data_IF_599422922211
#
_entry.id   IF_599422922211
#
_cell.length_a   1.000
_cell.length_b   1.000
_cell.length_c   1.000
_cell.angle_alpha   90.00
_cell.angle_beta   90.00
_cell.angle_gamma   90.00
#
_symmetry.space_group_name_H-M   'P 1'
#
loop_
_entity.id
_entity.type
_entity.pdbx_description
1 polymer ?
#
# COMPACT_ATOMS: atom_id res chain seq x y z
N UNK A 1 -5.69 3.62 -3.77
CA UNK A 1 -6.25 2.13 -2.39
C UNK A 1 -5.31 2.70 -1.17
N UNK A 2 -6.66 2.48 -0.30
CA UNK A 2 -6.42 3.11 0.92
C UNK A 2 -7.44 1.47 1.30
N UNK A 3 -6.82 1.18 2.74
CA UNK A 3 -8.16 0.46 3.55
C UNK A 3 -9.33 1.08 3.58
N UNK A 4 -10.65 -0.05 3.39
CA UNK A 4 -11.68 0.30 3.31
C UNK A 4 -12.20 1.42 4.61
N UNK A 5 -11.08 0.96 5.80
CA UNK A 5 -11.37 2.22 6.89
C UNK A 5 -10.25 3.00 6.68
N UNK A 6 -10.06 4.11 6.33
CA UNK A 6 -9.20 4.81 6.00
C UNK A 6 -8.21 5.13 7.68
N UNK A 7 -8.88 4.62 8.93
CA UNK A 7 -8.30 5.06 10.38
C UNK A 7 -7.03 3.24 10.23
N UNK A 8 -7.34 1.92 9.68
CA UNK A 8 -6.55 1.41 9.62
C UNK A 8 -4.82 1.28 9.27
N UNK A 9 -4.49 1.63 9.35
CA UNK A 9 -2.73 1.26 9.21
C UNK A 9 -2.66 -0.67 8.82
N UNK A 10 -3.03 -1.26 9.16
CA UNK A 10 -3.53 -3.01 8.61
C UNK A 10 -3.33 -3.16 7.67
N UNK A 11 -3.22 -2.44 6.56
CA UNK A 11 -3.78 -2.55 5.28
C UNK A 11 -3.89 -4.09 4.64
N UNK A 12 -2.85 -5.08 4.99
CA UNK A 12 -3.48 -6.54 5.02
C UNK A 12 -4.36 -7.53 5.66
N UNK A 13 -4.89 -6.41 6.88
CA UNK A 13 -6.08 -7.50 7.49
C UNK A 13 -7.14 -6.07 7.43
N UNK A 14 -7.75 -6.20 5.99
CA UNK A 14 -9.14 -5.41 5.59
C UNK A 14 -10.33 -6.79 5.48
N UNK A 15 -10.95 -6.57 6.32
CA UNK A 15 -11.77 -7.82 6.37
C UNK A 15 -12.94 -7.57 5.52
N UNK A 16 -12.82 -6.65 4.85
CA UNK A 16 -13.96 -6.08 4.07
C UNK A 16 -13.68 -6.01 2.17
N UNK A 17 -12.11 -6.34 2.20
CA UNK A 17 -11.37 -6.66 1.29
C UNK A 17 -11.48 -8.04 0.77
N UNK A 18 -12.23 -8.95 -0.02
CA UNK A 18 -12.34 -10.36 -0.36
C UNK A 18 -11.30 -10.38 -1.74
N UNK A 19 -11.41 -11.92 -1.97
CA UNK A 19 -10.58 -12.36 -3.24
C UNK A 19 -11.59 -12.56 -3.98
N UNK A 20 -12.64 -12.52 -3.98
CA UNK A 20 -14.05 -12.62 -5.04
C UNK A 20 -13.77 -11.43 -6.15
N UNK A 21 -13.86 -11.78 -7.34
CA UNK A 21 -14.33 -11.27 -8.20
C UNK A 21 -15.82 -9.89 -8.10
N UNK A 22 -16.66 -10.74 -6.93
CA UNK A 22 -17.66 -9.81 -6.83
C UNK A 22 -17.63 -8.77 -5.79
N UNK A 23 -16.11 -8.89 -5.18
CA UNK A 23 -15.61 -7.85 -4.01
C UNK A 23 -16.48 -6.65 -3.92
N UNK A 24 -16.91 -6.14 -2.86
CA UNK A 24 -17.28 -4.37 -3.10
C UNK A 24 -16.09 -3.46 -2.90
N UNK A 25 -14.49 -4.37 -2.36
CA UNK A 25 -13.86 -2.93 -2.11
C UNK A 25 -12.67 -4.02 -2.95
N UNK A 26 -11.61 -2.84 -3.41
CA UNK A 26 -10.57 -3.09 -3.66
C UNK A 26 -9.35 -2.27 -2.66
N UNK A 27 -8.50 -2.82 -2.28
CA UNK A 27 -7.41 -2.56 -1.41
C UNK A 27 -6.15 -3.00 -1.54
N UNK A 28 -5.12 -2.15 -0.37
CA UNK A 28 -3.99 -3.29 -0.93
C UNK A 28 -3.77 -4.42 -0.44
N UNK A 29 -5.29 -5.13 0.28
CA UNK A 29 -5.23 -6.73 0.56
C UNK A 29 -5.58 -7.07 -0.42
N UNK A 30 -6.25 -7.02 -1.49
CA UNK A 30 -7.01 -8.04 -2.42
C UNK A 30 -6.39 -7.33 -3.70
N UNK A 31 -5.29 -6.73 -3.93
CA UNK A 31 -4.81 -6.09 -5.15
C UNK A 31 -4.78 -7.50 -6.15
N UNK A 32 -5.34 -8.43 -6.34
CA UNK A 32 -4.69 -9.64 -7.26
C UNK A 32 -6.37 -9.70 -7.90
N UNK A 33 -7.27 -9.32 -7.03
CA UNK A 33 -8.46 -9.22 -7.80
C UNK A 33 -8.70 -7.71 -9.12
N UNK A 34 -8.02 -6.79 -8.83
CA UNK A 34 -7.30 -5.32 -9.60
C UNK A 34 -6.59 -6.42 -10.85
N UNK A 35 -5.62 -7.19 -10.60
CA UNK A 35 -4.71 -7.99 -11.43
C UNK A 35 -5.65 -8.55 -12.59
N UNK A 36 -6.50 -9.65 -12.06
CA UNK A 36 -6.86 -10.63 -12.45
C UNK A 36 -8.14 -9.62 -13.70
N UNK A 37 -8.89 -8.61 -13.22
CA UNK A 37 -10.06 -8.09 -13.80
C UNK A 37 -9.01 -7.10 -14.72
N UNK A 38 -7.43 -6.52 -15.10
CA UNK A 38 -6.57 -6.05 -15.94
C UNK A 38 -6.06 -6.80 -16.82
N UNK A 39 -5.93 -7.95 -16.50
CA UNK A 39 -5.61 -9.15 -17.32
C UNK A 39 -6.66 -10.28 -18.14
N UNK A 40 -7.46 -9.63 -17.89
CA UNK A 40 -8.82 -10.68 -18.77
C UNK A 40 -9.25 -10.05 -19.96
N UNK A 41 -9.20 -10.76 -20.94
CA UNK A 41 -9.07 -10.52 -22.02
C UNK A 41 -10.73 -9.35 -22.38
N UNK A 42 -12.06 -9.69 -21.63
CA UNK A 42 -12.94 -8.33 -22.23
C UNK A 42 -12.49 -6.80 -21.90
N UNK A 43 -11.55 -6.71 -20.71
CA UNK A 43 -11.39 -5.60 -20.36
C UNK A 43 -9.69 -4.96 -21.09
N UNK A 44 -9.27 -5.97 -22.09
CA UNK A 44 -8.18 -5.21 -22.56
C UNK A 44 -8.81 -4.80 -23.78
N UNK A 45 -7.67 -3.71 -24.42
CA UNK A 45 -7.97 -2.72 -25.17
C UNK A 45 -7.72 -4.03 -26.68
N UNK A 46 -8.85 -3.53 -27.43
CA UNK A 46 -9.53 -4.71 -28.83
C UNK A 46 -8.92 -6.13 -28.41
N UNK A 47 -9.68 -6.49 -27.02
CA UNK A 47 -9.32 -7.67 -26.49
C UNK A 47 -7.30 -8.69 -26.33
N UNK A 48 -6.41 -7.54 -26.71
CA UNK A 48 -5.75 -7.83 -26.67
C UNK A 48 -4.51 -7.52 -25.65
N UNK A 49 -4.41 -5.92 -25.53
CA UNK A 49 -3.68 -5.08 -25.10
C UNK A 49 -3.82 -4.62 -23.71
N UNK A 50 -2.99 -5.03 -22.76
CA UNK A 50 -3.57 -4.81 -21.49
C UNK A 50 -3.54 -3.54 -21.24
N UNK A 51 -4.40 -2.71 -20.46
CA UNK A 51 -4.50 -1.15 -20.02
C UNK A 51 -3.19 -0.90 -19.15
N UNK A 52 -2.73 0.32 -19.05
CA UNK A 52 -1.81 0.63 -18.31
C UNK A 52 -2.94 1.17 -17.18
N UNK A 53 -2.75 0.63 -15.82
CA UNK A 53 -3.43 0.89 -14.50
C UNK A 53 -2.88 0.87 -13.29
N UNK A 54 -2.91 2.55 -13.04
CA UNK A 54 -1.41 3.04 -11.66
C UNK A 54 -2.93 3.16 -10.54
N UNK A 55 -2.12 3.33 -9.40
CA UNK A 55 -3.06 3.69 -8.41
C UNK A 55 -2.55 4.67 -8.19
N UNK A 56 -2.99 5.74 -8.65
CA UNK A 56 -2.86 7.15 -8.33
C UNK A 56 -3.09 7.75 -7.78
N UNK A 57 -3.65 7.54 -6.37
CA UNK A 57 -3.74 7.77 -5.27
C UNK A 57 -4.22 6.83 -4.07
N UNK A 58 -2.98 6.36 -3.59
CA UNK A 58 -2.88 5.18 -2.36
C UNK A 58 -2.02 5.59 -1.45
N UNK A 59 -2.51 5.34 -0.16
CA UNK A 59 -1.81 5.34 1.18
C UNK A 59 -1.96 4.45 1.95
N UNK A 60 -1.36 4.78 3.41
CA UNK A 60 -1.53 3.83 4.52
C UNK A 60 -1.46 5.21 5.79
N UNK A 61 -2.65 5.14 6.30
CA UNK A 61 -2.47 6.19 7.21
C UNK A 61 -2.15 5.56 8.74
N UNK A 62 -1.34 6.49 9.58
CA UNK A 62 -0.79 6.37 10.97
C UNK A 62 -2.42 6.89 11.53
N UNK A 63 -2.40 6.60 12.70
CA UNK A 63 -3.51 7.25 13.75
C UNK A 63 -3.27 8.41 14.43
N UNK A 64 -1.73 8.05 14.53
CA UNK A 64 -0.90 9.31 15.54
C UNK A 64 0.74 8.42 14.99
N UNK A 65 1.53 9.48 15.85
CA UNK A 65 2.89 9.20 15.83
C UNK A 65 3.69 8.66 16.66
N UNK A 66 2.77 7.34 17.38
CA UNK A 66 3.28 6.27 18.02
C UNK A 66 4.29 5.75 17.37
N UNK A 67 5.17 5.06 17.88
CA UNK A 67 6.09 3.95 17.14
C UNK A 67 5.43 3.14 16.66
N UNK A 68 5.18 2.08 16.80
CA UNK A 68 3.72 1.03 16.86
C UNK A 68 3.00 2.00 15.39
N UNK A 69 2.13 2.86 15.28
CA UNK A 69 1.15 3.15 14.42
C UNK A 69 2.15 3.57 13.17
N UNK A 70 3.18 4.47 13.47
CA UNK A 70 4.21 4.24 12.56
C UNK A 70 5.03 3.15 11.61
N UNK A 71 5.50 2.51 12.76
CA UNK A 71 5.84 0.87 12.02
C UNK A 71 4.67 0.08 10.97
N UNK A 72 3.54 0.26 11.72
CA UNK A 72 2.12 -0.06 11.17
C UNK A 72 2.14 0.21 9.70
N UNK A 73 2.03 1.38 9.59
CA UNK A 73 1.96 1.92 8.53
C UNK A 73 3.27 2.12 7.34
N UNK A 74 3.84 1.76 8.11
CA UNK A 74 5.30 1.37 7.12
C UNK A 74 5.17 0.21 6.55
N UNK A 75 4.94 -0.86 7.30
CA UNK A 75 4.52 -2.26 6.83
C UNK A 75 3.26 -2.33 5.83
N UNK A 76 2.33 -1.18 6.30
CA UNK A 76 1.33 -1.75 4.80
C UNK A 76 2.20 -0.76 3.38
N UNK A 77 2.74 -0.66 3.38
CA UNK A 77 3.64 0.38 2.00
C UNK A 77 4.07 -0.87 1.71
N UNK A 78 5.49 -1.51 2.64
CA UNK A 78 5.84 -2.62 2.24
C UNK A 78 5.05 -3.72 1.95
N UNK A 79 3.67 -4.23 2.68
CA UNK A 79 2.96 -5.20 1.64
C UNK A 79 2.50 -4.43 0.74
N UNK A 80 1.94 -3.45 0.33
CA UNK A 80 1.52 -2.56 -1.13
C UNK A 80 2.06 -2.89 -2.73
N UNK A 81 3.56 -2.49 -1.64
CA UNK A 81 4.76 -2.67 -2.49
C UNK A 81 5.28 -4.11 -3.13
N UNK A 82 5.46 -5.05 -2.35
CA UNK A 82 5.35 -6.51 -2.47
C UNK A 82 4.56 -7.07 -3.57
N UNK A 83 3.34 -6.48 -3.09
CA UNK A 83 2.23 -7.02 -4.32
C UNK A 83 2.13 -5.95 -5.57
N UNK A 84 2.28 -5.19 -5.65
CA UNK A 84 2.36 -4.75 -6.92
C UNK A 84 3.33 -4.94 -7.80
N UNK A 85 4.23 -5.03 -7.04
CA UNK A 85 5.95 -5.83 -7.52
C UNK A 85 5.27 -7.50 -8.48
N UNK A 86 4.56 -7.80 -7.42
CA UNK A 86 4.86 -9.24 -7.65
C UNK A 86 3.54 -9.92 -9.13
N UNK A 87 2.56 -8.14 -9.43
CA UNK A 87 1.16 -8.13 -9.88
C UNK A 87 1.31 -7.63 -11.63
N UNK A 88 1.43 -8.53 -12.55
CA UNK A 88 1.96 -7.85 -13.72
C UNK A 88 0.73 -6.82 -14.03
N UNK A 89 -0.23 -7.07 -13.73
CA UNK A 89 -1.94 -6.23 -14.01
C UNK A 89 -1.65 -4.88 -13.36
N UNK A 90 -0.81 -4.64 -12.90
CA UNK A 90 -0.64 -3.54 -12.13
C UNK A 90 0.68 -2.57 -12.35
N UNK A 91 0.98 -1.51 -12.51
CA UNK A 91 1.89 -0.98 -13.80
C UNK A 91 2.55 0.26 -12.89
N UNK A 92 1.67 0.45 -11.53
CA UNK A 92 2.73 1.77 -10.30
C UNK A 92 1.63 2.05 -9.59
N UNK A 93 2.54 3.05 -8.70
CA UNK A 93 1.51 3.57 -7.21
C UNK A 93 2.06 5.07 -7.07
N UNK A 94 1.40 6.09 -7.04
CA UNK A 94 1.90 7.17 -6.33
C UNK A 94 1.12 7.23 -4.38
N UNK A 95 2.03 7.21 -4.10
CA UNK A 95 1.32 7.85 -3.55
C UNK A 95 1.10 9.30 -2.39
N UNK A 96 -0.33 8.83 -1.70
CA UNK A 96 -0.37 10.60 -1.14
C UNK A 96 -0.49 9.74 0.47
N UNK A 97 0.40 10.84 1.08
CA UNK A 97 0.65 12.76 0.41
C UNK A 97 2.55 12.44 0.78
N UNK A 98 3.05 13.87 0.67
CA UNK A 98 4.45 13.92 0.95
C UNK A 98 4.24 14.62 2.09
N UNK A 99 3.64 15.54 2.97
CA UNK A 99 3.29 15.78 4.46
C UNK A 99 1.90 14.99 4.76
N UNK A 100 1.71 15.18 6.00
CA UNK A 100 0.47 15.05 6.72
C UNK A 100 -0.28 16.05 6.66
N UNK A 101 -1.25 16.07 6.46
CA UNK A 101 -2.21 17.41 6.17
C UNK A 101 -3.18 17.44 7.29
N UNK A 102 -3.35 18.36 7.89
CA UNK A 102 -4.48 18.23 9.19
C UNK A 102 -5.59 18.69 8.39
N UNK A 103 -6.11 19.01 7.43
CA UNK A 103 -7.36 19.67 6.78
C UNK A 103 -7.95 17.93 6.48
N UNK A 104 -7.26 17.19 5.83
CA UNK A 104 -7.44 15.86 5.63
C UNK A 104 -8.70 15.07 6.74
N UNK A 105 -7.26 15.57 8.43
CA UNK A 105 -7.83 14.76 9.33
C UNK A 105 -6.76 13.24 9.20
N UNK A 106 -6.45 13.19 8.26
CA UNK A 106 -5.26 11.71 7.96
C UNK A 106 -3.88 11.78 8.48
N UNK A 107 -3.50 11.04 8.81
CA UNK A 107 -1.71 11.04 8.92
C UNK A 107 -1.36 9.83 7.37
N UNK A 108 -1.17 10.33 5.98
CA UNK A 108 -1.37 9.48 4.81
C UNK A 108 0.06 10.12 4.35
N UNK A 109 1.10 10.92 5.04
CA UNK A 109 1.95 11.59 4.73
C UNK A 109 3.23 10.67 4.59
N UNK A 110 4.40 10.62 3.82
CA UNK A 110 5.80 10.00 4.24
C UNK A 110 6.70 10.91 5.44
N UNK A 111 5.87 12.21 5.45
CA UNK A 111 6.53 12.85 6.88
C UNK A 111 5.42 13.74 7.44
N UNK A 112 6.04 13.57 8.78
CA UNK A 112 5.10 14.29 9.93
C UNK A 112 4.33 15.71 9.36
N UNK A 113 3.68 16.18 10.27
CA UNK A 113 2.76 17.44 9.88
C UNK A 113 4.40 18.84 9.55
N UNK A 114 3.93 19.66 8.66
CA UNK A 114 5.00 21.13 8.86
C UNK A 114 4.13 22.35 9.45
N UNK A 115 4.40 22.00 10.54
CA UNK A 115 3.61 23.57 11.47
C UNK A 115 4.78 23.51 12.67
N UNK A 116 3.69 24.24 13.85
CA UNK A 116 5.23 25.08 14.70
C UNK A 116 5.65 23.57 15.92
N UNK A 117 4.72 22.52 15.87
CA UNK A 117 5.09 21.77 16.56
C UNK A 117 5.82 20.45 16.25
N UNK A 118 5.72 19.93 14.73
CA UNK A 118 6.67 19.50 13.53
C UNK A 118 7.29 19.84 12.44
N UNK A 119 8.23 19.86 12.60
CA UNK A 119 9.41 20.02 11.14
C UNK A 119 9.09 19.24 10.14
N UNK A 120 8.30 18.77 9.60
CA UNK A 120 7.76 17.72 8.45
C UNK A 120 9.09 16.84 8.89
N UNK A 121 9.48 16.24 9.94
CA UNK A 121 10.12 14.93 9.62
C UNK A 121 9.70 13.73 9.66
N UNK A 122 10.84 13.31 8.22
CA UNK A 122 10.66 11.83 7.99
C UNK A 122 9.85 10.56 9.18
N UNK A 123 8.91 10.37 8.45
CA UNK A 123 8.13 8.59 9.30
C UNK A 123 8.63 7.62 8.46
N UNK A 124 8.85 6.19 9.21
CA UNK A 124 9.69 5.04 9.02
C UNK A 124 8.96 4.73 7.67
N UNK A 125 7.86 5.26 6.93
CA UNK A 125 7.44 4.85 5.66
C UNK A 125 7.92 5.80 4.72
N UNK A 126 8.81 6.76 4.97
CA UNK A 126 9.43 7.87 4.63
C UNK A 126 10.81 6.64 3.79
N UNK A 127 11.91 5.69 4.78
CA UNK A 127 12.52 4.85 4.19
C UNK A 127 12.25 3.38 3.75
N UNK A 128 11.32 3.37 3.97
CA UNK A 128 10.72 2.17 2.94
C UNK A 128 10.33 2.64 1.58
N UNK A 129 9.76 3.78 1.10
CA UNK A 129 9.83 4.51 0.63
C UNK A 129 10.67 4.75 -0.43
N UNK A 130 11.94 5.06 0.15
CA UNK A 130 12.92 5.28 -0.21
C UNK A 130 13.67 3.81 -0.97
N UNK A 131 13.43 2.75 -0.08
CA UNK A 131 14.28 1.48 -0.48
C UNK A 131 13.54 0.62 -1.30
N UNK A 132 12.10 1.25 -1.55
CA UNK A 132 11.32 0.17 -2.78
C UNK A 132 12.24 -0.23 -3.91
N UNK A 133 11.70 -1.14 -4.83
CA UNK A 133 12.65 -1.18 -6.15
C UNK A 133 14.05 -0.98 -6.18
N UNK A 134 14.89 -1.19 -4.95
CA UNK A 134 16.08 -0.77 -5.05
C UNK A 134 16.85 -2.33 -4.48
N UNK A 135 18.28 -2.30 -4.50
CA UNK A 135 18.85 -3.38 -4.21
C UNK A 135 18.88 -3.81 -2.52
N UNK A 136 18.46 -2.42 -1.89
CA UNK A 136 18.22 -2.73 -0.56
C UNK A 136 16.94 -3.17 0.23
N UNK A 137 16.02 -3.35 -0.79
CA UNK A 137 14.42 -3.11 -0.64
C UNK A 137 14.73 -4.57 0.10
N UNK A 138 14.86 -6.12 0.04
CA UNK A 138 14.49 -7.06 0.63
C UNK A 138 15.20 -7.12 1.86
N UNK A 139 16.47 -7.05 2.03
CA UNK A 139 17.04 -6.62 3.30
C UNK A 139 16.51 -5.82 4.70
N UNK A 140 16.21 -4.44 3.77
CA UNK A 140 15.20 -3.38 4.88
C UNK A 140 14.04 -3.96 5.20
N UNK A 141 12.87 -5.04 4.02
CA UNK A 141 11.41 -4.90 4.55
C UNK A 141 11.46 -6.00 5.29
N UNK A 142 12.31 -7.12 5.73
CA UNK A 142 12.01 -7.83 6.19
C UNK A 142 11.87 -7.69 7.78
N UNK A 143 12.07 -6.61 8.47
CA UNK A 143 11.72 -5.95 9.52
C UNK A 143 10.28 -5.71 9.97
N UNK A 144 9.69 -6.09 8.50
CA UNK A 144 7.67 -5.64 8.62
C UNK A 144 7.59 -7.10 8.74
N UNK A 145 8.04 -8.18 8.37
CA UNK A 145 7.73 -9.24 8.38
C UNK A 145 6.77 -9.71 9.68
N UNK A 146 7.08 -9.46 11.23
CA UNK A 146 6.63 -9.54 12.20
C UNK A 146 5.73 -8.55 12.96
N UNK A 147 5.84 -7.58 12.15
CA UNK A 147 4.45 -6.68 12.07
C UNK A 147 3.28 -6.84 11.41
N UNK A 148 3.38 -7.43 10.12
CA UNK A 148 2.44 -8.03 9.39
C UNK A 148 1.61 -9.50 9.91
N UNK A 149 2.78 -10.10 10.93
CA UNK A 149 2.47 -11.65 11.29
C UNK A 149 2.78 -12.78 10.40
N UNK A 150 3.39 -12.28 9.01
CA UNK A 150 3.95 -13.52 8.02
C UNK A 150 5.32 -13.96 8.27
N UNK A 151 6.11 -15.35 7.70
CA UNK A 151 6.93 -15.50 7.62
C UNK A 151 7.78 -14.74 6.55
N UNK A 152 7.40 -14.72 5.37
CA UNK A 152 8.09 -14.48 4.47
C UNK A 152 7.08 -13.90 3.42
N UNK A 153 7.46 -13.30 2.00
CA UNK A 153 6.91 -11.81 1.39
C UNK A 153 6.16 -13.05 0.12
N UNK A 154 5.67 -14.13 0.82
CA UNK A 154 4.97 -15.37 -0.63
C UNK A 154 3.06 -15.17 -0.52
N UNK A 155 2.73 -13.58 -0.47
CA UNK A 155 1.60 -12.99 -0.19
C UNK A 155 0.81 -12.89 -1.04
N UNK A 156 0.65 -13.36 -2.09
CA UNK A 156 0.08 -13.13 -3.79
C UNK A 156 -0.94 -14.89 -3.33
N UNK A 157 -2.46 -14.33 -3.56
CA UNK A 157 -3.42 -15.15 -3.25
C UNK A 157 -3.54 -15.41 -4.56
N UNK A 158 -4.10 -16.94 -4.76
CA UNK A 158 -4.14 -18.00 -6.16
C UNK A 158 -5.90 -17.79 -5.76
N UNK A 159 -7.13 -17.17 -6.68
CA UNK A 159 -8.67 -17.57 -6.07
C UNK A 159 -8.56 -17.95 -7.78
#
# INVERSE_FOLDING_TARGET
SYAQDLTNPCTWNDPNATYSMNTQFVTFKNLEVLHKWAMDGENKYKGTVKRSVWLSEAGVNSRDYSEEELQKQAAGFAYAWKKINALEGIDGIQWHNWFDNQVEGACLGLRKYLDETYKGEAKPVWYVYQKAGTDEEDEYFEQFLPVIGISDWNIIEHF
#
